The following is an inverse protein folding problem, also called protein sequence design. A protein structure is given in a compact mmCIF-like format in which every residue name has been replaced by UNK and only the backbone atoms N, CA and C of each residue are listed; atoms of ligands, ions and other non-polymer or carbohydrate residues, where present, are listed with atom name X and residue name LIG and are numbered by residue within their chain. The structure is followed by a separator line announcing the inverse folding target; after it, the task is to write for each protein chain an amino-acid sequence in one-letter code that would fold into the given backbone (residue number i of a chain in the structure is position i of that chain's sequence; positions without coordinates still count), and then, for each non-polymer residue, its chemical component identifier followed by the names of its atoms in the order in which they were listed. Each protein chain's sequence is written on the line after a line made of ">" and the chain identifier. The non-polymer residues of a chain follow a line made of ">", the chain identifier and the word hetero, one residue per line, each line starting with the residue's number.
data_IF_298855325483
#
_entry.id   IF_298855325483
#
_cell.length_a   1.000
_cell.length_b   1.000
_cell.length_c   1.000
_cell.angle_alpha   90.00
_cell.angle_beta   90.00
_cell.angle_gamma   90.00
#
_symmetry.space_group_name_H-M   'P 1'
#
loop_
_entity.id
_entity.type
_entity.pdbx_description
1 polymer ?
#
# COMPACT_ATOMS: atom_id res chain seq x y z
N UNK A 1 -11.24 10.39 13.81
CA UNK A 1 -12.16 9.74 12.39
C UNK A 1 -12.82 8.18 12.94
N UNK A 2 -11.53 7.51 13.23
CA UNK A 2 -11.95 6.03 13.34
C UNK A 2 -12.89 5.44 14.48
N UNK A 3 -11.88 6.05 15.85
CA UNK A 3 -12.94 5.94 16.94
C UNK A 3 -14.18 6.15 16.89
N UNK A 4 -14.83 6.99 16.38
CA UNK A 4 -16.71 7.51 16.10
C UNK A 4 -17.05 6.33 15.39
N UNK A 5 -16.61 5.72 14.58
CA UNK A 5 -16.93 4.43 13.69
C UNK A 5 -17.07 3.24 14.49
N UNK A 6 -15.74 3.18 15.64
CA UNK A 6 -16.34 1.81 16.10
C UNK A 6 -17.59 1.41 16.82
N UNK A 7 -17.97 -0.09 16.38
CA UNK A 7 -19.07 -0.80 16.96
C UNK A 7 -18.67 -2.00 17.70
N UNK A 8 -19.81 -2.30 18.43
CA UNK A 8 -19.47 -4.12 18.81
C UNK A 8 -19.67 -4.86 18.00
N UNK A 9 -19.47 -4.63 16.41
CA UNK A 9 -20.00 -5.33 15.78
C UNK A 9 -17.86 -5.34 15.05
N UNK A 10 -17.39 -4.00 15.29
CA UNK A 10 -15.87 -4.10 14.69
C UNK A 10 -14.93 -4.91 14.94
N UNK A 11 -14.29 -5.40 14.35
CA UNK A 11 -13.21 -6.96 14.45
C UNK A 11 -11.74 -6.40 14.31
N UNK A 12 -11.74 -5.46 13.58
CA UNK A 12 -10.40 -5.11 12.98
C UNK A 12 -9.94 -3.46 12.43
N UNK A 13 -8.86 -2.95 11.98
CA UNK A 13 -8.67 -1.86 10.92
C UNK A 13 -7.61 -2.42 9.89
N UNK A 14 -7.83 -1.86 9.19
CA UNK A 14 -7.00 -1.76 7.71
C UNK A 14 -6.98 -0.66 7.67
N UNK A 15 -5.50 -0.46 7.59
CA UNK A 15 -5.18 1.28 6.93
C UNK A 15 -4.14 0.60 6.49
N UNK A 16 -3.78 1.48 5.15
CA UNK A 16 -2.45 1.53 4.43
C UNK A 16 -1.69 3.37 4.59
N UNK A 17 -0.77 3.00 4.13
CA UNK A 17 0.58 3.99 4.49
C UNK A 17 0.88 4.33 2.79
N UNK A 18 -0.25 4.92 3.03
CA UNK A 18 -0.22 5.76 1.66
C UNK A 18 0.91 6.63 1.26
N UNK A 19 1.28 6.13 -0.40
CA UNK A 19 2.46 6.73 -0.81
C UNK A 19 3.76 6.67 -0.19
N UNK A 20 3.92 5.84 0.45
CA UNK A 20 4.99 5.98 1.59
C UNK A 20 4.99 6.95 2.93
N UNK A 21 3.80 7.24 2.90
CA UNK A 21 3.48 8.19 4.12
C UNK A 21 3.31 7.34 5.61
N UNK A 22 3.76 6.94 6.70
CA UNK A 22 3.12 6.48 7.70
C UNK A 22 1.60 6.97 8.50
N UNK A 23 0.78 6.41 8.55
CA UNK A 23 -0.18 7.26 9.21
C UNK A 23 0.31 7.29 11.04
N UNK A 24 -0.58 7.88 11.53
CA UNK A 24 -0.10 7.84 13.06
C UNK A 24 -0.59 6.63 13.83
N UNK A 25 0.63 6.09 13.48
CA UNK A 25 0.55 4.27 14.69
C UNK A 25 0.80 4.71 15.71
N UNK A 26 1.04 5.38 16.71
CA UNK A 26 0.93 5.74 18.16
C UNK A 26 -0.56 5.46 18.25
N UNK A 27 -1.44 6.40 17.44
CA UNK A 27 -2.96 7.00 18.00
C UNK A 27 -3.52 5.62 17.70
N UNK A 28 -3.34 4.92 16.49
CA UNK A 28 -3.93 3.49 15.70
C UNK A 28 -3.32 2.63 17.15
N UNK A 29 -2.31 1.84 17.64
CA UNK A 29 -1.90 1.20 18.40
C UNK A 29 -2.87 1.42 19.90
N UNK A 30 -3.37 3.09 20.42
CA UNK A 30 -3.76 3.02 21.07
C UNK A 30 -5.21 2.95 21.15
N UNK A 31 -5.92 2.96 19.78
CA UNK A 31 -7.16 2.81 19.51
C UNK A 31 -7.23 1.12 19.64
N UNK A 32 -6.29 0.33 18.76
CA UNK A 32 -6.23 -1.42 18.58
C UNK A 32 -6.41 -1.95 20.42
N UNK A 33 -5.38 -1.61 21.21
CA UNK A 33 -5.54 -2.05 22.56
C UNK A 33 -6.91 -1.54 23.36
N UNK A 34 -7.18 0.03 23.22
CA UNK A 34 -8.86 -0.05 23.99
C UNK A 34 -9.59 -1.09 23.67
N UNK A 35 -9.92 -1.15 21.86
CA UNK A 35 -11.14 -1.66 21.81
C UNK A 35 -10.78 -3.02 21.51
N UNK A 36 -9.43 -3.94 21.59
CA UNK A 36 -9.05 -5.16 21.21
C UNK A 36 -9.41 -5.50 19.74
N UNK A 37 -8.78 -4.63 19.02
CA UNK A 37 -9.21 -4.71 17.42
C UNK A 37 -8.05 -5.88 16.86
N UNK A 38 -7.78 -6.36 15.77
CA UNK A 38 -7.07 -6.54 14.62
C UNK A 38 -6.70 -5.22 14.07
N UNK A 39 -4.97 -5.19 13.67
CA UNK A 39 -4.76 -4.22 12.91
C UNK A 39 -4.16 -4.88 11.67
N UNK A 40 -4.63 -4.51 10.54
CA UNK A 40 -3.55 -4.84 9.45
C UNK A 40 -3.34 -3.89 8.71
N UNK A 41 -1.84 -3.79 8.59
CA UNK A 41 -1.00 -2.73 7.86
C UNK A 41 -0.91 -2.51 6.29
N UNK A 42 -1.28 -1.86 5.27
CA UNK A 42 -0.92 -2.42 4.61
C UNK A 42 0.19 -1.13 4.11
N UNK A 43 1.36 -1.91 3.97
CA UNK A 43 2.60 -0.99 3.47
C UNK A 43 3.32 -1.44 1.95
N UNK A 44 2.40 -1.39 1.07
CA UNK A 44 2.33 -1.98 -0.17
C UNK A 44 3.22 -0.93 -1.31
N UNK A 45 3.01 0.86 -0.82
CA UNK A 45 3.78 1.70 -0.90
C UNK A 45 4.82 2.27 -0.31
N UNK A 46 5.06 1.54 0.71
CA UNK A 46 5.51 2.21 2.38
C UNK A 46 6.67 0.91 2.66
N UNK A 47 7.44 0.16 0.87
CA UNK A 47 8.02 -0.45 1.61
C UNK A 47 9.68 0.34 2.41
N UNK A 48 10.44 -0.05 3.16
CA UNK A 48 11.46 0.63 4.24
C UNK A 48 10.78 1.81 5.09
N UNK A 49 9.74 2.45 5.10
CA UNK A 49 9.40 3.25 6.20
C UNK A 49 9.42 2.74 7.51
N UNK A 50 10.13 3.78 8.15
CA UNK A 50 9.40 3.94 9.79
C UNK A 50 9.23 4.66 10.68
N UNK A 51 8.64 3.99 11.52
CA UNK A 51 7.99 5.14 12.54
C UNK A 51 8.51 4.93 13.64
N UNK A 52 8.80 5.97 14.95
CA UNK A 52 9.43 6.08 15.82
C UNK A 52 10.82 5.06 15.32
N UNK A 53 12.01 4.87 14.86
CA UNK A 53 13.00 4.35 14.25
C UNK A 53 12.69 2.64 13.80
N UNK A 54 11.54 2.36 14.52
CA UNK A 54 11.19 0.81 13.71
C UNK A 54 10.45 0.81 12.21
N UNK A 55 10.16 0.05 11.31
CA UNK A 55 9.93 -0.50 10.36
C UNK A 55 8.57 -0.49 10.38
N UNK A 56 7.75 -0.09 9.83
CA UNK A 56 6.50 -0.17 10.02
C UNK A 56 6.12 -1.81 9.30
N UNK A 57 4.80 -1.89 9.74
CA UNK A 57 4.07 -3.34 9.21
C UNK A 57 4.68 -4.77 10.33
N UNK A 58 5.26 -3.59 11.94
CA UNK A 58 5.90 -4.25 12.63
C UNK A 58 5.14 -4.19 13.93
N UNK A 59 3.43 -3.51 13.88
CA UNK A 59 3.16 -2.94 14.64
C UNK A 59 2.45 -3.75 14.90
N UNK A 60 1.13 -3.94 13.63
CA UNK A 60 0.27 -4.81 13.31
C UNK A 60 0.02 -5.93 13.51
N UNK A 61 -0.84 -7.01 13.28
CA UNK A 61 -0.87 -8.66 13.31
C UNK A 61 -0.62 -8.85 12.28
N UNK A 62 -0.65 -8.70 11.33
CA UNK A 62 -0.60 -8.50 9.55
C UNK A 62 -0.17 -7.18 8.46
N UNK A 63 1.30 -7.75 8.38
CA UNK A 63 1.02 -6.32 7.52
C UNK A 63 1.35 -6.89 5.62
N UNK A 64 1.20 -6.25 4.61
CA UNK A 64 1.07 -6.61 3.29
C UNK A 64 2.13 -5.69 2.51
N UNK A 65 2.64 -6.37 1.47
CA UNK A 65 4.02 -6.11 0.52
C UNK A 65 3.19 -6.47 -0.59
N UNK A 66 3.76 -5.24 -1.43
CA UNK A 66 3.43 -5.44 -3.14
C UNK A 66 4.42 -5.48 -3.75
N UNK A 67 4.80 -6.77 -4.51
CA UNK A 67 6.22 -6.31 -5.68
C UNK A 67 5.79 -6.20 -6.98
N UNK A 68 4.73 -5.57 -7.13
CA UNK A 68 4.01 -4.96 -8.48
C UNK A 68 5.29 -3.83 -8.74
N UNK A 69 5.11 -4.07 -10.40
CA UNK A 69 6.64 -3.20 -11.06
C UNK A 69 6.70 -1.88 -10.94
N UNK A 70 5.68 -1.04 -10.10
CA UNK A 70 5.69 0.35 -9.71
C UNK A 70 5.94 0.53 -8.40
N UNK A 71 6.14 -0.67 -7.49
CA UNK A 71 6.42 -0.38 -6.17
C UNK A 71 7.93 -0.34 -6.38
N UNK A 72 8.45 -0.26 -4.89
CA UNK A 72 9.98 0.15 -4.25
C UNK A 72 10.94 -0.94 -4.93
N UNK A 73 10.14 -2.33 -4.86
CA UNK A 73 11.20 -3.14 -5.90
C UNK A 73 10.07 -4.07 -6.66
N UNK A 74 10.26 -4.67 -7.37
CA UNK A 74 9.79 -5.74 -8.21
C UNK A 74 9.76 -7.61 -8.48
N UNK A 75 8.90 -8.33 -8.62
CA UNK A 75 9.11 -9.79 -9.27
C UNK A 75 8.63 -9.79 -10.21
N UNK A 76 8.16 -8.81 -10.91
CA UNK A 76 7.44 -9.07 -12.08
C UNK A 76 6.13 -8.61 -11.73
N UNK A 77 5.64 -9.63 -11.27
CA UNK A 77 4.47 -10.27 -10.31
C UNK A 77 4.62 -10.58 -8.77
N UNK A 78 3.91 -9.94 -7.72
CA UNK A 78 4.16 -10.76 -6.83
C UNK A 78 3.93 -9.82 -5.14
N UNK A 79 3.56 -10.28 -4.45
CA UNK A 79 3.76 -9.81 -2.50
C UNK A 79 4.16 -10.45 -1.61
N UNK A 80 4.30 -10.11 -0.46
CA UNK A 80 3.99 -10.80 0.41
C UNK A 80 3.39 -10.39 1.73
N UNK A 81 2.88 -11.32 2.41
CA UNK A 81 1.99 -11.52 4.08
C UNK A 81 3.08 -11.43 4.81
N UNK A 82 3.37 -10.34 5.99
CA UNK A 82 3.88 -10.77 7.07
C UNK A 82 3.24 -10.92 8.20
N UNK A 83 3.68 -11.42 9.25
CA UNK A 83 2.79 -12.27 10.44
C UNK A 83 4.19 -12.24 11.58
N UNK A 84 4.08 -12.08 13.11
CA UNK A 84 4.65 -12.60 13.89
C UNK A 84 3.68 -13.68 14.59
N UNK A 85 2.64 -14.21 14.57
CA UNK A 85 1.80 -14.82 14.88
C UNK A 85 1.64 -15.74 14.40
N UNK A 86 2.26 -17.11 14.91
CA UNK A 86 2.31 -18.39 14.46
C UNK A 86 1.41 -19.39 13.84
N UNK A 87 0.13 -18.68 14.44
CA UNK A 87 -1.40 -19.30 13.97
C UNK A 87 -1.59 -19.18 12.56
N UNK A 88 -1.69 -17.35 12.78
CA UNK A 88 -1.92 -17.08 11.20
C UNK A 88 -0.93 -17.16 9.95
N UNK A 89 0.31 -17.82 10.22
CA UNK A 89 1.05 -17.98 9.40
C UNK A 89 0.42 -19.31 8.87
N UNK A 90 0.02 -20.32 9.49
CA UNK A 90 -0.35 -21.63 9.07
C UNK A 90 -1.95 -20.86 8.16
N UNK A 91 -2.56 -20.11 8.40
CA UNK A 91 -4.03 -19.94 8.12
C UNK A 91 -3.71 -19.38 6.28
N UNK A 92 -2.46 -17.84 6.52
CA UNK A 92 -2.51 -17.57 5.44
C UNK A 92 -1.35 -18.65 4.56
N UNK A 93 -0.71 -19.48 4.96
CA UNK A 93 0.14 -20.55 3.64
C UNK A 93 -1.20 -21.43 3.55
N UNK A 94 -1.95 -21.82 4.25
CA UNK A 94 -3.34 -22.44 3.40
C UNK A 94 -3.70 -21.62 2.16
N UNK A 95 -4.39 -20.61 2.82
CA UNK A 95 -5.28 -19.36 1.87
C UNK A 95 -4.04 -19.52 0.68
N UNK A 96 -3.19 -19.07 1.02
CA UNK A 96 -2.07 -18.94 -0.51
C UNK A 96 -1.87 -20.34 -1.40
N UNK A 97 -2.17 -21.79 -1.09
CA UNK A 97 -1.81 -22.81 -1.22
C UNK A 97 -3.09 -23.41 -1.69
N UNK A 98 -3.91 -23.12 -2.41
CA UNK A 98 -5.53 -23.72 -2.33
C UNK A 98 -6.33 -24.04 -1.18
N UNK A 99 -6.12 -23.45 0.22
CA UNK A 99 -6.24 -23.89 1.01
C UNK A 99 -6.61 -25.27 1.61
N UNK A 100 -4.96 -25.99 1.22
CA UNK A 100 -4.94 -27.03 1.79
C UNK A 100 -4.35 -26.84 3.44
N UNK A 101 -4.84 -27.84 3.88
CA UNK A 101 -4.59 -28.24 5.41
C UNK A 101 -3.45 -28.68 5.75
N UNK A 102 -1.94 -29.44 4.56
CA UNK A 102 -1.46 -29.80 4.78
C UNK A 102 0.10 -28.60 4.56
N UNK A 103 0.78 -28.26 6.17
CA UNK A 103 1.88 -27.10 5.91
C UNK A 103 3.35 -27.70 5.86
N UNK A 104 3.42 -28.91 5.28
CA UNK A 104 5.02 -29.17 4.32
C UNK A 104 5.86 -28.36 3.72
N UNK A 105 6.48 -27.97 3.97
CA UNK A 105 7.37 -26.71 2.87
C UNK A 105 7.60 -27.52 1.56
N UNK A 106 7.23 -27.35 0.29
CA UNK A 106 7.85 -27.66 -0.75
C UNK A 106 8.77 -28.53 -1.20
N UNK A 107 8.48 -29.19 -1.47
CA UNK A 107 9.50 -30.61 -1.77
C UNK A 107 9.93 -31.34 -0.87
N UNK A 108 9.16 -31.66 0.25
CA UNK A 108 8.70 -32.21 1.66
C UNK A 108 7.83 -32.85 1.77
N UNK A 109 7.65 -33.88 2.07
CA UNK A 109 6.56 -34.97 2.56
C UNK A 109 6.87 -35.65 3.63
N UNK A 110 5.60 -35.41 4.74
CA UNK A 110 5.13 -36.18 5.65
C UNK A 110 6.44 -35.63 7.43
N UNK A 111 6.90 -34.09 7.01
CA UNK A 111 7.18 -33.64 8.06
C UNK A 111 6.24 -33.68 9.22
N UNK A 112 5.36 -34.18 9.48
CA UNK A 112 4.35 -33.79 10.48
C UNK A 112 4.18 -35.44 11.32
N UNK A 113 5.19 -36.13 10.21
CA UNK A 113 5.12 -37.81 10.71
C UNK A 113 3.71 -38.47 11.29
N UNK A 114 2.52 -37.40 10.28
CA UNK A 114 0.89 -37.67 10.90
C UNK A 114 0.64 -37.79 9.28
N UNK A 115 0.67 -37.88 8.22
CA UNK A 115 0.59 -37.75 7.00
C UNK A 115 -1.14 -38.31 6.47
N UNK A 116 -1.27 -39.47 7.42
CA UNK A 116 -2.35 -40.38 7.03
C UNK A 116 -2.97 -40.88 8.27
N UNK A 117 -2.88 -40.22 9.68
CA UNK A 117 -3.29 -40.13 10.76
C UNK A 117 -4.07 -39.11 11.35
N UNK A 118 -4.81 -38.97 10.58
CA UNK A 118 -5.74 -37.56 10.38
C UNK A 118 -7.37 -37.92 10.29
N UNK A 119 -8.56 -37.79 10.83
CA UNK A 119 -9.52 -37.23 10.49
C UNK A 119 -10.40 -36.37 10.51
N UNK A 120 -10.20 -35.59 9.19
CA UNK A 120 -10.80 -34.29 8.81
C UNK A 120 -11.93 -33.84 8.16
N UNK A 121 -12.94 -33.56 8.70
CA UNK A 121 -14.31 -33.03 8.44
C UNK A 121 -14.61 -34.69 7.81
N UNK A 122 -15.75 -35.15 7.22
CA UNK A 122 -16.31 -35.92 6.28
C UNK A 122 -15.82 -37.22 5.42
N UNK A 123 -14.12 -37.14 5.87
CA UNK A 123 -13.26 -37.85 4.81
C UNK A 123 -12.53 -38.84 5.77
N UNK A 124 -12.52 -40.27 5.19
CA UNK A 124 -12.13 -41.43 5.50
C UNK A 124 -10.59 -41.16 6.52
N UNK A 125 -11.44 -42.19 7.57
CA UNK A 125 -10.02 -41.69 8.54
C UNK A 125 -8.52 -42.09 7.77
N UNK A 126 -7.55 -41.72 7.78
CA UNK A 126 -6.00 -41.68 6.78
C UNK A 126 -6.09 -41.29 6.03
N UNK A 127 -7.14 -40.45 5.32
CA UNK A 127 -7.14 -39.55 4.20
C UNK A 127 -5.58 -38.94 3.94
N UNK A 128 -4.74 -39.31 3.01
CA UNK A 128 -4.21 -38.06 2.68
C UNK A 128 -4.57 -36.63 2.78
N UNK A 129 -3.26 -35.85 4.24
CA UNK A 129 -3.37 -34.90 4.77
C UNK A 129 -3.15 -33.84 3.45
N UNK A 130 -2.27 -34.12 2.88
CA UNK A 130 -2.29 -33.52 1.73
C UNK A 130 -2.71 -33.56 0.40
N UNK A 131 -3.59 -33.58 0.51
CA UNK A 131 -4.92 -33.95 -0.17
C UNK A 131 -6.45 -33.37 0.54
N UNK A 132 -6.27 -32.83 1.85
CA UNK A 132 -7.63 -31.78 2.69
C UNK A 132 -7.48 -30.50 2.26
N UNK A 133 -8.24 -30.02 1.95
CA UNK A 133 -8.59 -28.53 2.05
C UNK A 133 -9.73 -28.26 3.32
N UNK A 134 -8.91 -27.63 4.30
CA UNK A 134 -9.87 -26.97 5.19
C UNK A 134 -9.80 -25.61 5.00
N UNK A 135 -9.42 -24.92 4.22
CA UNK A 135 -10.07 -23.67 3.75
C UNK A 135 -10.50 -23.43 2.02
N UNK A 136 -10.91 -22.17 1.77
CA UNK A 136 -11.37 -21.89 0.44
C UNK A 136 -9.85 -20.78 0.04
N UNK A 137 -9.28 -21.53 -0.24
CA UNK A 137 -8.05 -20.39 -0.79
C UNK A 137 -7.92 -20.16 -2.47
N UNK A 138 -6.55 -19.89 -2.63
CA UNK A 138 -5.86 -19.11 -4.26
C UNK A 138 -4.98 -20.42 -4.34
N UNK A 139 -4.28 -19.73 -5.54
CA UNK A 139 -2.94 -20.29 -5.90
C UNK A 139 -2.46 -18.79 -6.04
N UNK A 140 -1.60 -18.58 -4.90
CA UNK A 140 -0.86 -17.59 -4.87
C UNK A 140 0.98 -17.67 -4.63
N UNK A 141 1.09 -18.84 -5.00
CA UNK A 141 2.62 -19.27 -4.90
C UNK A 141 3.63 -18.55 -5.41
N UNK A 142 4.54 -17.61 -5.37
CA UNK A 142 4.88 -17.14 -6.41
C UNK A 142 6.22 -18.19 -6.82
N UNK A 143 6.75 -18.19 -8.07
CA UNK A 143 7.71 -19.14 -8.91
C UNK A 143 9.12 -18.80 -8.89
N UNK A 144 9.76 -19.78 -8.60
CA UNK A 144 11.62 -19.47 -8.37
C UNK A 144 12.04 -18.12 -9.19
N UNK A 145 11.63 -18.01 -10.74
CA UNK A 145 11.59 -16.76 -11.36
C UNK A 145 11.44 -15.70 -10.77
N UNK A 146 10.43 -15.35 -10.28
CA UNK A 146 9.99 -14.22 -9.25
C UNK A 146 10.84 -14.28 -8.15
N UNK A 147 11.10 -14.87 -7.70
CA UNK A 147 12.20 -15.18 -6.20
C UNK A 147 13.60 -14.30 -6.54
N UNK A 148 13.80 -15.08 -7.32
CA UNK A 148 15.11 -14.43 -8.44
C UNK A 148 15.55 -13.12 -8.59
N UNK A 149 14.46 -12.34 -9.08
CA UNK A 149 14.25 -11.16 -9.76
C UNK A 149 14.18 -10.37 -7.58
N UNK A 150 13.36 -10.62 -6.96
CA UNK A 150 13.50 -10.49 -6.06
C UNK A 150 14.22 -10.57 -5.32
N UNK A 151 15.01 -11.29 -5.00
CA UNK A 151 16.20 -11.45 -4.18
C UNK A 151 17.24 -10.40 -4.96
N UNK A 152 17.61 -9.83 -6.23
CA UNK A 152 18.62 -9.09 -7.01
C UNK A 152 17.80 -7.76 -6.62
N UNK A 153 16.80 -7.83 -6.62
CA UNK A 153 16.24 -6.47 -6.42
C UNK A 153 16.20 -6.23 -4.67
N UNK A 154 16.05 -6.62 -3.49
CA UNK A 154 16.24 -6.35 -2.46
C UNK A 154 17.89 -5.93 -1.95
N UNK A 155 19.09 -6.06 -2.57
CA UNK A 155 19.66 -5.44 -2.41
C UNK A 155 20.00 -4.08 -2.89
N UNK A 156 19.42 -3.53 -3.64
CA UNK A 156 18.93 -2.65 -4.49
C UNK A 156 17.99 -1.31 -3.58
N UNK A 157 17.51 -2.08 -2.67
CA UNK A 157 16.27 -1.21 -2.11
C UNK A 157 16.60 -0.06 -1.23
N UNK A 158 18.03 -0.60 -0.12
CA UNK A 158 18.37 0.56 0.25
C UNK A 158 18.52 2.02 -0.86
N UNK A 159 19.43 2.16 -1.77
CA UNK A 159 19.46 3.07 -2.72
C UNK A 159 18.40 3.49 -3.27
N UNK A 160 17.36 2.73 -3.67
CA UNK A 160 16.33 2.80 -4.31
C UNK A 160 15.34 3.93 -3.20
N UNK A 161 15.25 3.45 -1.41
CA UNK A 161 14.59 4.42 -0.41
C UNK A 161 15.19 5.76 -0.44
N UNK A 162 16.68 5.69 -0.38
CA UNK A 162 17.50 7.23 -0.83
C UNK A 162 17.10 8.21 -1.76
N UNK A 163 17.29 7.59 -2.37
CA UNK A 163 16.98 8.73 -3.83
C UNK A 163 15.43 8.95 -4.08
N UNK A 164 14.61 8.34 -3.56
CA UNK A 164 12.93 8.94 -3.70
C UNK A 164 12.99 9.43 -2.63
N UNK A 165 13.56 9.43 -1.00
CA UNK A 165 13.55 10.61 -0.52
C UNK A 165 14.09 12.04 -0.80
N UNK A 166 15.23 11.29 -1.40
CA UNK A 166 15.59 13.00 -2.07
C UNK A 166 14.84 13.98 -3.02
N UNK A 167 14.50 12.82 -4.12
CA UNK A 167 13.47 13.65 -4.86
C UNK A 167 12.35 13.98 -4.50
N UNK A 168 12.05 13.36 -3.21
CA UNK A 168 10.91 14.37 -2.38
C UNK A 168 10.92 15.56 -2.20
N UNK A 169 12.45 15.36 -1.34
CA UNK A 169 12.08 16.66 -0.91
C UNK A 169 12.53 17.83 -1.41
N UNK A 170 13.59 17.43 -3.02
CA UNK A 170 13.66 18.44 -3.86
C UNK A 170 12.26 18.90 -4.47
N UNK A 171 11.65 18.09 -4.78
CA UNK A 171 10.19 18.59 -4.80
C UNK A 171 9.29 19.66 -4.23
N UNK A 172 9.20 18.98 -2.97
CA UNK A 172 8.46 19.23 -1.99
C UNK A 172 9.34 20.88 -1.71
N UNK A 173 10.74 21.20 -2.25
CA UNK A 173 11.11 22.47 -1.47
C UNK A 173 10.79 23.31 -2.64
N UNK A 174 10.67 23.02 -3.69
CA UNK A 174 10.69 23.76 -4.98
C UNK A 174 8.86 24.45 -4.98
N UNK A 175 8.04 22.71 -4.85
CA UNK A 175 6.43 22.85 -4.95
C UNK A 175 5.77 24.19 -3.63
N UNK A 176 6.54 23.96 -2.91
CA UNK A 176 6.15 24.94 -1.11
C UNK A 176 6.25 26.39 -2.14
N UNK A 177 6.81 26.75 -3.11
CA UNK A 177 6.65 27.86 -3.50
C UNK A 177 5.40 28.56 -4.41
N UNK A 178 4.78 27.43 -4.58
CA UNK A 178 3.54 27.82 -5.31
C UNK A 178 2.52 27.41 -4.30
N UNK A 179 1.95 28.37 -3.96
CA UNK A 179 0.28 28.72 -2.73
C UNK A 179 -0.82 28.27 -3.14
N UNK A 180 -0.92 27.62 -4.63
CA UNK A 180 -2.13 27.22 -4.76
C UNK A 180 -2.44 25.79 -4.69
N UNK A 181 -0.95 25.13 -4.35
CA UNK A 181 -1.16 23.47 -3.88
C UNK A 181 -0.90 23.52 -2.31
N UNK A 182 -1.54 22.84 -2.06
CA UNK A 182 -1.44 22.06 -0.75
C UNK A 182 -0.02 20.66 -0.76
N UNK A 183 0.37 20.92 0.06
CA UNK A 183 1.52 19.70 0.10
C UNK A 183 1.49 18.85 1.08
N UNK A 184 1.54 17.21 1.29
CA UNK A 184 2.01 16.61 2.20
C UNK A 184 2.53 16.82 3.09
N UNK A 185 2.12 16.09 4.47
CA UNK A 185 2.31 16.40 6.06
C UNK A 185 2.50 15.08 6.56
N UNK A 186 3.95 14.91 7.13
CA UNK A 186 3.59 13.93 7.92
C UNK A 186 3.69 13.73 9.55
N UNK A 187 3.56 12.61 9.75
CA UNK A 187 4.13 12.78 11.59
C UNK A 187 6.01 13.01 12.06
N UNK A 188 6.19 13.56 12.76
CA UNK A 188 7.46 13.57 13.12
C UNK A 188 8.20 12.86 13.51
N UNK A 189 7.55 11.32 13.89
CA UNK A 189 8.19 10.30 14.23
C UNK A 189 8.23 9.41 12.89
N UNK A 190 7.74 9.64 12.29
CA UNK A 190 7.54 9.37 10.53
C UNK A 190 9.26 9.17 9.80
N UNK A 191 9.38 8.38 9.07
CA UNK A 191 10.57 8.40 8.47
C UNK A 191 9.89 7.52 7.01
N UNK A 192 9.28 8.27 5.98
CA UNK A 192 8.28 7.85 4.78
C UNK A 192 9.91 7.64 3.95
N UNK A 193 9.50 6.64 3.31
CA UNK A 193 9.94 5.91 2.23
C UNK A 193 8.53 5.86 1.02
N UNK A 194 9.40 7.15 0.40
CA UNK A 194 8.17 8.00 -0.59
C UNK A 194 7.36 7.26 -1.77
N UNK A 195 6.61 6.92 -2.29
CA UNK A 195 6.02 6.26 -3.68
C UNK A 195 5.54 7.21 -4.69
N UNK A 196 5.46 8.40 -3.87
CA UNK A 196 5.20 9.60 -5.21
C UNK A 196 5.01 10.97 -4.24
N UNK A 197 5.16 11.62 -5.29
CA UNK A 197 4.42 13.43 -4.79
C UNK A 197 3.12 13.53 -4.41
N UNK A 198 2.19 14.07 -3.56
CA UNK A 198 1.20 14.09 -3.97
C UNK A 198 0.69 15.60 -3.86
N UNK A 199 -0.09 15.94 -4.48
CA UNK A 199 -0.34 17.56 -4.65
C UNK A 199 -1.85 17.52 -4.31
N UNK A 200 -2.07 18.53 -4.10
CA UNK A 200 -3.67 19.13 -3.80
C UNK A 200 -3.84 19.89 -4.56
N UNK A 201 -4.85 20.35 -5.43
CA UNK A 201 -5.35 21.92 -5.91
C UNK A 201 -5.56 22.27 -4.68
N UNK A 202 -5.32 23.45 -4.12
CA UNK A 202 -6.80 24.36 -3.28
C UNK A 202 -7.36 25.71 -3.65
N UNK A 203 -7.97 26.13 -2.99
CA UNK A 203 -8.66 27.31 -3.21
C UNK A 203 -8.29 28.12 -4.00
N UNK A 204 -7.15 28.40 -4.27
CA UNK A 204 -6.44 29.92 -4.77
C UNK A 204 -6.31 29.61 -5.95
N UNK A 205 -6.06 28.41 -6.36
CA UNK A 205 -6.35 28.33 -7.91
C UNK A 205 -7.37 28.49 -9.17
N UNK A 206 -7.23 29.07 -10.07
CA UNK A 206 -8.08 29.44 -10.71
C UNK A 206 -8.52 28.67 -12.09
N UNK A 207 -7.91 27.52 -12.32
CA UNK A 207 -7.64 26.52 -12.94
C UNK A 207 -8.00 25.25 -12.33
N UNK A 208 -8.35 24.03 -13.16
CA UNK A 208 -9.15 22.76 -12.37
C UNK A 208 -7.45 21.68 -12.59
N UNK A 209 -7.67 20.90 -11.79
CA UNK A 209 -6.62 19.39 -12.02
C UNK A 209 -6.47 19.34 -13.48
N UNK A 210 -7.38 19.16 -14.30
CA UNK A 210 -7.69 18.42 -15.17
C UNK A 210 -6.45 19.22 -16.26
N UNK A 211 -6.63 20.57 -16.25
CA UNK A 211 -6.10 21.01 -17.18
C UNK A 211 -4.16 21.48 -16.86
N UNK A 212 -4.09 21.09 -16.20
CA UNK A 212 -2.50 20.85 -15.73
C UNK A 212 -1.90 19.53 -15.97
N UNK A 213 -3.51 18.56 -15.72
CA UNK A 213 -2.65 17.26 -16.11
C UNK A 213 -2.89 17.13 -17.46
N UNK A 214 -3.20 17.78 -18.37
CA UNK A 214 -3.15 18.28 -20.18
C UNK A 214 -2.01 18.77 -19.87
N UNK A 215 -1.63 19.48 -19.83
CA UNK A 215 -0.03 20.25 -19.85
C UNK A 215 0.77 19.64 -19.32
N UNK A 216 0.74 18.66 -18.31
CA UNK A 216 2.00 17.99 -18.26
C UNK A 216 2.21 16.47 -19.10
N UNK A 217 0.69 15.51 -19.46
CA UNK A 217 0.73 15.30 -20.42
C UNK A 217 1.13 15.39 -21.67
N UNK A 218 1.22 16.89 -22.33
CA UNK A 218 1.62 16.81 -23.91
C UNK A 218 2.92 17.20 -23.80
N UNK A 219 3.61 17.33 -22.45
CA UNK A 219 4.94 17.72 -21.85
C UNK A 219 6.02 16.32 -21.77
N UNK A 220 4.99 14.93 -21.95
CA UNK A 220 5.53 13.82 -21.33
C UNK A 220 5.74 13.56 -19.88
N UNK A 221 5.28 14.39 -18.98
CA UNK A 221 5.15 14.38 -17.99
C UNK A 221 3.90 13.59 -17.25
N UNK A 222 4.56 12.08 -16.46
CA UNK A 222 4.12 11.29 -16.29
C UNK A 222 3.05 11.50 -14.72
N UNK A 223 2.07 11.86 -14.37
CA UNK A 223 0.69 11.66 -13.78
C UNK A 223 0.14 10.99 -12.82
N UNK A 224 -0.40 10.61 -11.73
CA UNK A 224 -1.56 9.76 -11.23
C UNK A 224 -2.23 10.13 -10.65
N UNK A 225 -4.07 9.51 -10.33
CA UNK A 225 -4.38 9.95 -9.59
C UNK A 225 -4.16 9.57 -8.15
N UNK A 226 -4.88 9.61 -7.18
CA UNK A 226 -4.88 9.16 -5.84
C UNK A 226 -5.59 8.28 -5.67
N UNK A 227 -5.03 7.04 -6.49
CA UNK A 227 -6.06 5.95 -6.54
C UNK A 227 -7.37 6.42 -6.76
N UNK A 228 -8.62 5.16 -6.15
CA UNK A 228 -9.43 5.35 -6.65
C UNK A 228 -10.67 6.90 -6.62
N UNK A 229 -9.76 7.91 -4.97
CA UNK A 229 -10.56 8.92 -4.42
C UNK A 229 -11.60 8.44 -3.68
N UNK A 230 -13.02 8.89 -3.98
CA UNK A 230 -13.68 8.19 -3.29
C UNK A 230 -14.33 7.54 -3.81
N UNK A 231 -14.45 6.16 -3.20
CA UNK A 231 -14.60 4.78 -3.63
C UNK A 231 -16.06 4.80 -3.85
N UNK A 232 -17.32 5.32 -3.04
CA UNK A 232 -18.88 5.58 -3.70
C UNK A 232 -19.06 6.11 -5.05
N UNK A 233 -18.15 6.65 -5.48
CA UNK A 233 -18.26 7.28 -7.17
C UNK A 233 -18.04 6.80 -7.68
N UNK A 234 -17.39 5.62 -7.86
CA UNK A 234 -16.51 5.19 -8.99
C UNK A 234 -17.70 3.98 -9.27
N UNK A 235 -18.61 3.66 -10.88
CA UNK A 235 -19.13 2.99 -11.52
C UNK A 235 -19.71 1.37 -10.76
N UNK A 236 -18.74 1.09 -10.48
CA UNK A 236 -18.90 -0.65 -9.61
C UNK A 236 -19.36 -0.54 -8.37
N UNK A 237 -19.63 0.69 -7.59
CA UNK A 237 -20.50 0.44 -6.16
C UNK A 237 -21.65 1.64 -6.18
N UNK A 238 -21.31 2.52 -6.96
CA UNK A 238 -22.79 3.93 -6.94
C UNK A 238 -23.99 3.03 -6.68
N UNK A 239 -24.05 1.76 -6.88
CA UNK A 239 -25.57 0.68 -6.81
C UNK A 239 -25.61 0.36 -5.45
N UNK A 240 -24.72 -0.11 -4.94
CA UNK A 240 -24.19 -1.05 -3.46
C UNK A 240 -25.07 -0.65 -2.31
N UNK A 241 -25.46 1.04 -2.22
CA UNK A 241 -26.23 1.42 -0.48
C UNK A 241 -25.42 1.25 0.26
N UNK A 242 -23.49 1.85 -0.01
CA UNK A 242 -22.62 1.75 0.75
C UNK A 242 -22.71 2.87 2.15
N UNK A 243 -23.21 4.06 1.54
CA UNK A 243 -23.28 5.24 1.79
C UNK A 243 -23.46 6.46 1.06
N UNK A 244 -23.41 7.67 1.46
CA UNK A 244 -23.44 9.38 0.77
C UNK A 244 -22.75 9.65 0.81
N UNK A 245 -21.91 10.05 -0.59
CA UNK A 245 -20.98 10.21 -0.79
C UNK A 245 -20.69 11.91 -0.45
N UNK A 246 -21.52 12.78 -0.16
CA UNK A 246 -21.25 13.75 0.27
C UNK A 246 -21.23 13.81 2.14
N UNK A 247 -21.24 12.73 2.99
CA UNK A 247 -20.71 12.85 4.02
C UNK A 247 -19.24 12.41 4.35
N UNK A 248 -18.34 12.60 2.88
CA UNK A 248 -17.30 11.99 2.84
C UNK A 248 -16.45 13.17 2.25
N UNK A 249 -16.37 14.63 2.48
CA UNK A 249 -16.12 16.13 1.80
C UNK A 249 -14.14 15.70 1.57
N UNK A 250 -13.43 14.96 2.00
CA UNK A 250 -12.01 14.71 2.17
C UNK A 250 -11.94 13.70 1.26
N UNK A 251 -12.81 12.26 0.90
CA UNK A 251 -12.04 12.05 -0.31
C UNK A 251 -13.13 12.32 -1.13
N UNK A 252 -14.00 13.18 -1.92
CA UNK A 252 -14.18 13.87 -2.45
C UNK A 252 -13.04 14.81 -3.13
N UNK A 253 -12.69 15.91 -2.11
CA UNK A 253 -11.50 16.85 -2.75
C UNK A 253 -10.34 16.02 -2.78
N UNK A 254 -10.52 15.04 -2.63
CA UNK A 254 -8.88 13.93 -3.18
C UNK A 254 -9.38 13.42 -4.74
N UNK A 255 -10.69 13.23 -4.78
CA UNK A 255 -11.20 12.83 -5.87
C UNK A 255 -11.25 14.05 -7.18
N UNK A 256 -11.66 15.06 -6.72
CA UNK A 256 -11.29 16.26 -7.28
C UNK A 256 -9.98 16.79 -7.65
N UNK A 257 -9.50 17.10 -7.06
CA UNK A 257 -8.68 17.88 -6.83
C UNK A 257 -6.60 17.26 -7.01
N UNK A 258 -6.77 16.19 -6.45
CA UNK A 258 -5.65 15.59 -5.72
C UNK A 258 -4.79 14.71 -6.96
N UNK A 259 -3.55 14.62 -6.92
CA UNK A 259 -2.71 13.57 -7.88
C UNK A 259 -1.52 13.38 -7.24
N UNK A 260 -0.39 12.74 -7.89
CA UNK A 260 1.17 12.80 -7.46
C UNK A 260 1.68 12.79 -8.32
N UNK A 261 2.94 12.75 -8.06
CA UNK A 261 3.71 12.94 -9.20
C UNK A 261 5.02 11.81 -8.98
N UNK A 262 5.81 11.53 -10.18
CA UNK A 262 6.83 10.50 -9.68
C UNK A 262 8.33 10.54 -8.82
N UNK A 263 8.98 10.10 -8.24
CA UNK A 263 9.99 10.13 -6.95
C UNK A 263 10.62 8.88 -7.62
N UNK A 264 10.52 8.03 -8.20
CA UNK A 264 11.28 6.79 -8.53
C UNK A 264 12.66 6.97 -9.36
N UNK A 265 13.47 6.11 -8.03
CA UNK A 265 15.11 6.31 -8.35
C UNK A 265 15.59 6.87 -9.62
N UNK A 266 15.04 6.53 -11.16
CA UNK A 266 15.05 6.94 -12.14
C UNK A 266 15.33 7.89 -12.67
N UNK A 267 15.08 8.84 -12.09
CA UNK A 267 14.82 10.62 -12.33
C UNK A 267 15.73 10.88 -11.55
N UNK A 268 16.82 11.67 -12.75
CA UNK A 268 17.72 12.85 -12.75
C UNK A 268 17.16 14.30 -11.95
N UNK A 269 18.44 15.23 -11.61
CA UNK A 269 18.18 16.50 -11.45
C UNK A 269 17.34 17.11 -12.50
N UNK A 270 17.85 17.32 -13.88
CA UNK A 270 17.28 17.88 -14.75
C UNK A 270 15.93 17.54 -15.28
N UNK A 271 15.77 16.43 -14.77
CA UNK A 271 13.88 15.88 -14.85
C UNK A 271 12.92 16.56 -13.77
N UNK A 272 13.84 16.69 -12.97
CA UNK A 272 12.47 17.12 -11.37
C UNK A 272 12.94 18.80 -12.13
N UNK A 273 14.10 19.60 -12.15
CA UNK A 273 13.80 20.41 -12.64
C UNK A 273 12.77 20.62 -13.68
N UNK A 274 12.71 20.03 -14.72
CA UNK A 274 11.83 20.22 -15.78
C UNK A 274 10.27 20.35 -15.47
N UNK A 275 9.81 19.78 -14.81
CA UNK A 275 8.62 19.19 -14.09
C UNK A 275 8.21 20.32 -13.21
N UNK A 276 9.14 21.06 -12.45
CA UNK A 276 9.25 22.80 -11.58
C UNK A 276 8.61 23.45 -12.75
N UNK A 277 9.66 23.80 -13.80
CA UNK A 277 9.67 24.48 -14.88
C UNK A 277 8.46 24.40 -15.63
N UNK A 278 8.06 23.67 -16.30
CA UNK A 278 7.08 23.14 -16.53
C UNK A 278 5.26 23.81 -15.86
N UNK A 279 5.40 23.28 -14.45
CA UNK A 279 5.06 23.48 -13.57
C UNK A 279 4.59 25.71 -13.28
N UNK A 280 5.60 25.83 -13.30
CA UNK A 280 5.90 27.71 -12.92
C UNK A 280 5.40 28.09 -14.28
N UNK A 281 5.87 27.46 -15.71
CA UNK A 281 5.08 28.13 -16.76
C UNK A 281 3.78 28.31 -16.94
N UNK A 282 2.96 26.96 -16.84
CA UNK A 282 1.79 26.70 -16.54
C UNK A 282 1.01 27.74 -15.88
N UNK A 283 1.53 27.68 -14.24
CA UNK A 283 1.17 29.17 -13.38
C UNK A 283 1.02 30.62 -14.07
N UNK A 284 2.10 30.59 -14.63
CA UNK A 284 2.27 32.07 -15.19
C UNK A 284 1.14 32.35 -16.26
N UNK A 285 0.66 31.41 -16.96
CA UNK A 285 -0.41 31.32 -17.91
C UNK A 285 -1.71 31.35 -17.41
N UNK A 286 -1.75 31.03 -16.22
CA UNK A 286 -3.20 30.69 -16.15
C UNK A 286 -3.56 31.54 -14.33
#
# INVERSE_FOLDING_TARGET
>A
MIEKNITEKTKGIVLAHTLGNPFNLEKIMEIKEKYNLFLVEDMCDAFGSKYDGKFIGTFGDVATLSFYPAHHITTGEGGAVLTNLPKLKKIIESLRDWGRDCYCPPGEDNTCKKRFDWQLGGLPHGYDHKYTYSNIGYNLKASDMQAAIGASQIEKLPDFIEIRIKNFEYLNEKFSKFEVFDLPKWESKAQPSWFGFPITINKKANFKRVDLLKFYEERNIGTRLLFAGNILLQPAYMNMNLGIPEDYPVANNVSENTFWLGVYPGLTKEMLDFVVDSTKEFLDEN
#
